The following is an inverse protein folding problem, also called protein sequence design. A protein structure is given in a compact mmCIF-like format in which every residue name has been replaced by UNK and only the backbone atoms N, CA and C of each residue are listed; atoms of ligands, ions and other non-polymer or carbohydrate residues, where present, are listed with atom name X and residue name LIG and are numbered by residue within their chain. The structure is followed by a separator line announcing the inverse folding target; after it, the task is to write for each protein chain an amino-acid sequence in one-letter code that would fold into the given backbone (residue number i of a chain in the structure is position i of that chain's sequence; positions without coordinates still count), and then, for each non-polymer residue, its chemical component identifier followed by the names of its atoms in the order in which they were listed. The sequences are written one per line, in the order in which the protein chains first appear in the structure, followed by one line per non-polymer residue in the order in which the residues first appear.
data_IF_969730227798
#
_entry.id   IF_969730227798
#
_cell.length_a   1.000
_cell.length_b   1.000
_cell.length_c   1.000
_cell.angle_alpha   90.00
_cell.angle_beta   90.00
_cell.angle_gamma   90.00
#
_symmetry.space_group_name_H-M   'P 1'
#
loop_
_entity.id
_entity.type
_entity.pdbx_description
1 polymer ?
#
# COMPACT_ATOMS: atom_id res chain seq x y z
N UNK A 1 -46.29 -7.56 37.54
CA UNK A 1 -45.99 -7.54 36.12
C UNK A 1 -44.54 -7.63 35.70
N UNK A 2 -44.99 -9.17 34.68
CA UNK A 2 -43.56 -10.15 34.42
C UNK A 2 -43.20 -9.55 33.08
N UNK A 3 -42.20 -8.75 33.19
CA UNK A 3 -41.83 -8.42 31.94
C UNK A 3 -40.76 -9.60 31.59
N UNK A 4 -40.94 -10.58 31.40
CA UNK A 4 -40.39 -11.22 30.60
C UNK A 4 -39.47 -11.11 29.26
N UNK A 5 -38.14 -10.94 29.81
CA UNK A 5 -36.83 -10.56 29.13
C UNK A 5 -36.82 -11.80 28.21
N UNK A 6 -36.87 -11.11 26.77
CA UNK A 6 -37.15 -11.95 25.41
C UNK A 6 -35.60 -12.07 24.76
N UNK A 7 -34.53 -12.97 25.55
CA UNK A 7 -33.37 -13.22 25.09
C UNK A 7 -33.31 -13.28 23.85
N UNK A 8 -34.51 -14.11 23.17
CA UNK A 8 -34.39 -14.45 21.68
C UNK A 8 -34.23 -13.20 20.70
N UNK A 9 -35.16 -12.68 21.13
CA UNK A 9 -35.24 -11.20 19.84
C UNK A 9 -34.05 -10.31 19.98
N UNK A 10 -33.24 -10.13 21.43
CA UNK A 10 -31.87 -9.89 21.43
C UNK A 10 -30.78 -10.15 20.54
N UNK A 11 -30.59 -11.51 20.47
CA UNK A 11 -29.97 -12.51 19.70
C UNK A 11 -30.47 -12.40 18.35
N UNK A 12 -31.14 -11.85 17.89
CA UNK A 12 -31.33 -12.03 16.54
C UNK A 12 -31.22 -10.59 16.10
N UNK A 13 -31.40 -10.09 16.58
CA UNK A 13 -31.30 -8.35 16.35
C UNK A 13 -29.70 -8.04 16.06
N UNK A 14 -28.90 -8.79 17.45
CA UNK A 14 -27.36 -8.83 17.16
C UNK A 14 -27.07 -9.49 16.17
N UNK A 15 -27.42 -10.79 15.86
CA UNK A 15 -27.00 -11.66 14.68
C UNK A 15 -27.01 -10.71 13.04
N UNK A 16 -28.34 -9.92 13.07
CA UNK A 16 -28.65 -9.41 11.93
C UNK A 16 -27.77 -7.97 11.82
N UNK A 17 -27.40 -7.32 12.61
CA UNK A 17 -26.44 -6.16 13.19
C UNK A 17 -25.37 -6.56 12.49
N UNK A 18 -24.81 -7.82 13.07
CA UNK A 18 -23.61 -8.56 12.45
C UNK A 18 -23.43 -8.76 10.97
N UNK A 19 -24.63 -9.22 10.68
CA UNK A 19 -24.27 -9.56 9.06
C UNK A 19 -24.34 -8.71 8.09
N UNK A 20 -25.27 -7.51 8.58
CA UNK A 20 -25.15 -6.16 8.07
C UNK A 20 -24.06 -5.48 7.61
N UNK A 21 -23.15 -5.41 8.95
CA UNK A 21 -21.77 -4.95 9.44
C UNK A 21 -20.78 -6.15 8.27
N UNK A 22 -20.95 -7.24 7.99
CA UNK A 22 -20.37 -7.72 7.65
C UNK A 22 -20.45 -7.76 6.04
N UNK A 23 -21.29 -7.70 5.36
CA UNK A 23 -22.09 -7.12 3.85
C UNK A 23 -21.05 -5.87 3.50
N UNK A 24 -21.27 -4.81 4.28
CA UNK A 24 -20.68 -3.44 4.92
C UNK A 24 -18.56 -3.82 4.65
N UNK A 25 -18.49 -4.64 5.65
CA UNK A 25 -16.92 -5.18 6.01
C UNK A 25 -16.83 -5.49 4.26
N UNK A 26 -17.10 -6.59 3.69
CA UNK A 26 -16.46 -7.45 2.65
C UNK A 26 -16.85 -6.41 1.24
N UNK A 27 -17.30 -4.94 1.31
CA UNK A 27 -17.55 -4.00 0.17
C UNK A 27 -16.44 -3.57 -0.01
N UNK A 28 -16.32 -2.90 1.17
CA UNK A 28 -14.91 -2.21 1.49
C UNK A 28 -13.79 -3.03 1.53
N UNK A 29 -13.53 -4.16 1.86
CA UNK A 29 -12.54 -4.94 1.76
C UNK A 29 -12.40 -5.41 0.69
N UNK A 30 -13.41 -5.44 -0.65
CA UNK A 30 -13.04 -5.59 -2.15
C UNK A 30 -12.47 -4.29 -2.93
N UNK A 31 -13.10 -3.11 -1.97
CA UNK A 31 -12.33 -2.07 -2.73
C UNK A 31 -11.13 -1.60 -2.61
N UNK A 32 -10.40 -2.26 -1.41
CA UNK A 32 -9.68 -1.70 -0.95
C UNK A 32 -8.75 -3.13 -1.42
N UNK A 33 -8.55 -3.85 -1.90
CA UNK A 33 -8.00 -4.45 -2.45
C UNK A 33 -8.06 -4.52 -3.80
N UNK A 34 -8.43 -3.92 -4.59
CA UNK A 34 -8.57 -3.27 -6.02
C UNK A 34 -7.37 -2.27 -6.05
N UNK A 35 -7.59 -1.79 -5.00
CA UNK A 35 -6.68 -0.52 -4.77
C UNK A 35 -5.75 -0.45 -4.56
N UNK A 36 -4.62 -1.94 -4.04
CA UNK A 36 -3.61 -2.02 -3.47
C UNK A 36 -3.08 -2.75 -4.48
N UNK A 37 -3.78 -3.16 -5.48
CA UNK A 37 -2.55 -4.30 -6.29
C UNK A 37 -2.65 -3.06 -8.00
N UNK A 38 -1.94 -2.22 -8.03
CA UNK A 38 -1.44 -1.64 -9.12
C UNK A 38 -0.74 -2.33 -10.04
N UNK A 39 -1.41 -2.43 -11.60
CA UNK A 39 0.22 -2.59 -12.26
C UNK A 39 0.36 -1.15 -12.99
N UNK A 40 1.49 -0.89 -14.13
CA UNK A 40 1.57 0.08 -14.60
C UNK A 40 2.45 -0.23 -16.07
N UNK A 41 1.75 0.10 -16.85
CA UNK A 41 2.77 -0.39 -18.11
C UNK A 41 4.17 0.81 -18.83
N UNK A 42 5.23 0.12 -18.53
CA UNK A 42 6.16 1.06 -19.05
C UNK A 42 6.24 1.12 -20.76
N UNK A 43 6.91 2.38 -21.24
CA UNK A 43 6.74 2.56 -22.66
C UNK A 43 7.56 1.60 -23.32
N UNK A 44 8.38 0.29 -22.60
CA UNK A 44 9.01 -0.58 -23.93
C UNK A 44 7.97 -1.69 -23.68
N UNK A 45 6.62 -1.44 -23.06
CA UNK A 45 5.94 -2.75 -22.69
C UNK A 45 5.73 -3.65 -21.63
N UNK A 46 6.79 -3.54 -21.06
CA UNK A 46 7.09 -4.23 -19.82
C UNK A 46 5.26 -3.56 -19.00
N UNK A 47 5.60 -4.31 -18.31
CA UNK A 47 4.20 -4.67 -16.87
C UNK A 47 4.40 -4.79 -15.86
N UNK A 48 4.55 -3.63 -14.98
CA UNK A 48 5.26 -4.07 -13.69
C UNK A 48 3.84 -3.98 -12.63
N UNK A 49 3.52 -4.97 -11.97
CA UNK A 49 2.73 -5.17 -11.06
C UNK A 49 3.43 -4.70 -9.66
N UNK A 50 2.31 -3.80 -8.74
CA UNK A 50 2.86 -3.49 -7.50
C UNK A 50 1.66 -3.93 -6.73
N UNK A 51 1.93 -4.74 -5.64
CA UNK A 51 1.54 -5.57 -4.18
C UNK A 51 1.53 -4.74 -3.36
N UNK A 52 0.70 -3.49 -3.11
CA UNK A 52 0.68 -2.50 -2.14
C UNK A 52 0.63 -3.49 -0.96
N UNK A 53 -0.40 -4.32 -1.04
CA UNK A 53 -0.94 -4.95 0.61
C UNK A 53 -0.25 -5.47 0.48
N UNK A 54 1.28 -5.89 0.37
CA UNK A 54 2.38 -6.33 1.14
C UNK A 54 2.93 -5.15 2.18
N UNK A 55 2.76 -3.89 1.74
CA UNK A 55 2.70 -2.74 2.92
C UNK A 55 2.47 -2.92 3.96
N UNK A 56 3.36 -3.40 5.23
CA UNK A 56 2.67 -3.46 6.60
C UNK A 56 3.20 -2.65 6.81
N UNK A 57 3.23 -1.63 8.69
CA UNK A 57 4.03 -1.02 9.33
C UNK A 57 5.15 -1.64 9.65
N UNK A 58 5.71 -2.90 9.50
CA UNK A 58 6.99 -3.32 9.72
C UNK A 58 7.86 -3.31 8.08
N UNK A 59 6.77 -3.49 7.10
CA UNK A 59 6.94 -3.32 5.71
C UNK A 59 8.18 -1.79 5.51
N UNK A 60 7.10 -0.86 6.46
CA UNK A 60 7.24 0.60 6.43
C UNK A 60 8.97 0.94 7.31
N UNK A 61 8.84 0.54 8.57
CA UNK A 61 9.69 0.94 9.39
C UNK A 61 10.91 0.09 8.73
N UNK A 62 11.43 -0.81 7.76
CA UNK A 62 12.08 -1.10 7.48
C UNK A 62 12.96 -0.88 5.96
N UNK A 63 11.43 -0.51 5.53
CA UNK A 63 12.05 0.85 4.33
C UNK A 63 12.88 2.31 4.94
N UNK A 64 12.37 2.61 5.98
CA UNK A 64 12.86 3.96 6.71
C UNK A 64 14.72 3.72 7.69
N UNK A 65 14.56 2.00 7.99
CA UNK A 65 16.07 1.81 8.26
C UNK A 65 16.90 1.96 7.47
N UNK A 66 16.81 0.92 5.82
CA UNK A 66 17.39 0.96 4.84
C UNK A 66 17.88 2.39 4.69
N UNK A 67 17.02 3.46 4.27
CA UNK A 67 16.79 4.92 3.97
C UNK A 67 17.74 5.66 4.89
N UNK A 68 17.39 5.44 6.19
CA UNK A 68 18.68 6.16 7.14
C UNK A 68 19.24 5.71 6.87
N UNK A 69 20.07 4.24 6.80
CA UNK A 69 21.29 3.57 6.29
C UNK A 69 22.03 4.31 4.90
N UNK A 70 21.15 4.73 4.18
CA UNK A 70 21.62 5.41 2.68
C UNK A 70 21.99 6.64 3.00
N UNK A 71 21.45 7.72 3.72
CA UNK A 71 21.04 8.90 3.86
C UNK A 71 22.48 9.35 4.79
N UNK A 72 22.68 8.26 5.47
CA UNK A 72 24.40 8.49 6.37
C UNK A 72 25.80 8.07 5.29
N UNK A 73 25.69 7.90 4.20
CA UNK A 73 26.72 7.18 3.37
C UNK A 73 26.73 8.10 2.15
N UNK A 74 25.84 8.51 1.94
CA UNK A 74 25.63 9.17 0.55
C UNK A 74 25.52 11.12 0.89
N UNK A 75 26.48 11.54 1.95
CA UNK A 75 27.36 12.81 2.00
C UNK A 75 26.98 13.70 0.71
N UNK A 76 25.62 14.45 0.39
CA UNK A 76 25.54 15.19 -0.91
C UNK A 76 24.27 15.12 -1.84
N UNK A 77 23.89 14.45 -1.52
CA UNK A 77 22.61 14.09 -1.90
C UNK A 77 21.41 14.94 -1.50
N UNK A 78 20.96 15.77 -2.50
CA UNK A 78 19.64 16.31 -2.29
C UNK A 78 18.30 16.09 -1.42
N UNK A 79 17.16 16.96 -1.04
CA UNK A 79 16.32 16.32 -0.32
C UNK A 79 15.17 15.97 -1.51
N UNK A 80 15.39 16.09 -2.30
CA UNK A 80 14.54 15.43 -3.61
C UNK A 80 15.01 14.39 -3.83
N UNK A 81 16.28 13.94 -4.03
CA UNK A 81 16.50 12.99 -4.59
C UNK A 81 16.51 11.35 -3.46
N UNK A 82 16.35 12.33 -2.39
CA UNK A 82 16.06 11.53 -0.67
C UNK A 82 15.05 10.82 -0.90
N UNK A 83 13.89 11.86 -1.35
CA UNK A 83 12.61 11.63 -1.56
C UNK A 83 12.28 10.33 -2.35
N UNK A 84 12.75 10.17 -3.69
CA UNK A 84 12.72 9.71 -5.09
C UNK A 84 13.41 8.26 -4.14
N UNK A 85 14.29 8.21 -3.67
CA UNK A 85 15.00 6.84 -3.07
C UNK A 85 14.01 6.24 -2.40
N UNK A 86 12.88 6.97 -1.76
CA UNK A 86 12.34 6.20 -0.24
C UNK A 86 11.35 5.79 -1.31
N UNK A 87 10.93 6.55 -2.03
CA UNK A 87 9.48 5.69 -3.32
C UNK A 87 10.27 4.04 -3.72
N UNK A 88 11.21 4.32 -4.50
CA UNK A 88 11.99 3.80 -5.10
C UNK A 88 11.92 2.41 -4.12
N UNK A 89 12.33 2.45 -3.07
CA UNK A 89 12.67 1.37 -2.11
C UNK A 89 11.49 0.34 -1.55
N UNK A 90 10.27 1.34 -1.30
CA UNK A 90 8.98 0.83 -2.07
C UNK A 90 8.38 0.40 -2.77
N UNK A 91 8.85 0.77 -3.90
CA UNK A 91 8.64 -0.17 -5.21
C UNK A 91 9.13 -0.87 -4.89
N UNK A 92 10.40 -1.17 -4.50
CA UNK A 92 11.32 -2.74 -4.63
C UNK A 92 10.64 -3.68 -4.00
N UNK A 93 9.89 -3.13 -2.23
CA UNK A 93 9.19 -4.01 -1.32
C UNK A 93 8.15 -4.79 -2.13
N UNK A 94 7.29 -3.77 -2.85
CA UNK A 94 6.32 -4.01 -3.20
C UNK A 94 5.75 -4.88 -4.66
N UNK A 95 7.08 -5.01 -5.60
CA UNK A 95 7.38 -5.32 -6.50
C UNK A 95 8.18 -6.63 -6.74
N UNK A 96 8.23 -7.31 -7.74
CA UNK A 96 9.36 -8.44 -8.44
C UNK A 96 10.52 -7.90 -8.17
N UNK A 97 10.93 -6.35 -8.80
CA UNK A 97 11.87 -5.93 -9.28
C UNK A 97 12.66 -5.30 -7.91
N UNK A 98 14.36 -5.36 -8.18
CA UNK A 98 15.32 -4.94 -7.44
C UNK A 98 15.18 -3.37 -7.62
N UNK A 99 15.81 -2.41 -6.66
CA UNK A 99 15.56 -1.22 -6.79
C UNK A 99 16.57 -0.35 -8.17
N UNK A 100 17.73 -1.14 -8.04
CA UNK A 100 18.74 -1.08 -9.26
C UNK A 100 18.11 -1.55 -10.36
N UNK A 101 16.95 -2.11 -10.75
CA UNK A 101 16.50 -2.10 -12.14
C UNK A 101 15.63 -1.27 -11.99
N UNK A 102 14.86 -0.33 -11.14
CA UNK A 102 14.44 0.37 -11.25
C UNK A 102 15.09 2.19 -11.58
N UNK A 103 16.16 2.02 -11.05
CA UNK A 103 17.51 3.08 -11.10
C UNK A 103 17.63 2.81 -12.26
N UNK A 104 18.08 1.85 -12.98
CA UNK A 104 17.87 1.50 -14.44
C UNK A 104 16.63 2.32 -15.71
N UNK A 105 15.90 2.48 -15.03
CA UNK A 105 15.14 3.03 -16.01
C UNK A 105 15.00 4.50 -16.84
N UNK A 106 14.09 4.00 -17.64
CA UNK A 106 14.37 5.75 -18.68
C UNK A 106 13.58 6.69 -17.42
N UNK A 107 14.15 8.08 -18.05
CA UNK A 107 13.23 9.12 -16.84
C UNK A 107 11.99 9.07 -16.58
N UNK A 108 11.21 9.28 -17.96
CA UNK A 108 9.83 8.54 -18.11
C UNK A 108 9.31 7.55 -17.25
N UNK A 109 9.73 6.43 -17.60
CA UNK A 109 9.06 5.30 -16.83
C UNK A 109 9.49 5.16 -15.42
N UNK A 110 11.02 6.16 -15.10
CA UNK A 110 11.09 6.46 -14.04
C UNK A 110 10.59 7.09 -12.66
N UNK A 111 10.15 8.17 -13.55
CA UNK A 111 8.68 9.17 -13.06
C UNK A 111 7.51 8.70 -12.92
N UNK A 112 7.09 7.79 -13.73
CA UNK A 112 5.88 6.90 -13.33
C UNK A 112 5.78 5.81 -12.89
N UNK A 113 7.18 5.08 -11.90
CA UNK A 113 6.66 4.07 -11.23
C UNK A 113 7.36 5.14 -9.93
N UNK A 114 7.83 6.61 -9.67
CA UNK A 114 7.71 7.07 -8.26
C UNK A 114 6.29 7.86 -8.39
N UNK A 115 5.53 8.57 -9.17
CA UNK A 115 4.29 8.96 -9.16
C UNK A 115 3.31 7.95 -8.70
N UNK A 116 3.38 6.45 -9.18
CA UNK A 116 2.41 5.66 -8.93
C UNK A 116 2.76 5.00 -7.76
N UNK A 117 3.59 5.47 -6.64
CA UNK A 117 3.86 4.69 -4.85
C UNK A 117 3.81 6.03 -4.27
N UNK A 118 4.08 7.09 -4.85
CA UNK A 118 3.94 8.72 -4.31
C UNK A 118 2.49 8.50 -3.37
N UNK A 119 1.69 8.19 -5.03
CA UNK A 119 0.32 8.93 -5.03
C UNK A 119 -0.44 7.69 -4.06
N UNK A 120 0.20 6.14 -4.11
CA UNK A 120 -0.52 5.64 -3.27
C UNK A 120 -0.65 5.53 -1.41
N UNK A 121 1.20 6.29 -1.18
CA UNK A 121 1.62 7.13 0.09
C UNK A 121 0.49 7.52 0.67
N UNK A 122 0.34 8.82 -0.32
CA UNK A 122 -0.49 9.69 0.25
C UNK A 122 -2.04 9.95 -0.22
N UNK A 123 -2.49 8.21 -0.92
CA UNK A 123 -3.49 8.79 -0.58
C UNK A 123 -4.18 8.30 1.09
N UNK A 124 -5.11 9.42 1.73
CA UNK A 124 -5.81 9.66 2.93
C UNK A 124 -6.66 8.61 2.77
#
# INVERSE_FOLDING_TARGET
MNTEYNHEEEIKKAIKEIDESKGIRNTEEKAIEESLNKTITLIDGTEIKFHFEKITGNTIIKVKEEFKKLKKKEAGISIEELDDMYYILVAEKVSAHSRDYYLALKYKDYNLVKGTVRDFLNED
#
